data_IF_313727991065
#
_entry.id   IF_313727991065
#
_cell.length_a   1.000
_cell.length_b   1.000
_cell.length_c   1.000
_cell.angle_alpha   90.00
_cell.angle_beta   90.00
_cell.angle_gamma   90.00
#
_symmetry.space_group_name_H-M   'P 1'
#
loop_
_entity.id
_entity.type
_entity.pdbx_description
1 polymer ?
#
# COMPACT_ATOMS: atom_id res chain seq x y z
N UNK A 1 0.35 8.35 8.58
CA UNK A 1 -0.90 8.03 7.85
C UNK A 1 -1.98 7.41 8.69
N UNK A 2 -3.30 7.29 8.68
CA UNK A 2 -4.47 5.99 9.23
C UNK A 2 -4.31 5.07 8.41
N UNK A 3 -3.93 3.58 8.40
CA UNK A 3 -4.47 2.55 7.88
C UNK A 3 -5.31 1.52 8.68
N UNK A 4 -6.38 1.16 7.74
CA UNK A 4 -6.93 0.51 7.95
C UNK A 4 -7.13 -1.07 7.63
N UNK A 5 -6.30 -1.82 8.83
CA UNK A 5 -6.48 -3.05 8.67
C UNK A 5 -7.63 -4.17 9.38
N UNK A 6 -8.64 -3.50 9.47
CA UNK A 6 -10.19 -4.52 9.80
C UNK A 6 -10.07 -5.20 8.61
N UNK A 7 -10.36 -6.74 8.70
CA UNK A 7 -11.13 -7.44 7.35
C UNK A 7 -10.34 -7.58 6.41
N UNK A 8 -8.79 -8.21 6.78
CA UNK A 8 -8.36 -7.37 5.48
C UNK A 8 -8.58 -8.62 4.41
N UNK A 9 -8.22 -8.40 2.79
CA UNK A 9 -8.92 -8.96 1.94
C UNK A 9 -7.77 -10.06 1.42
N UNK A 10 -6.72 -10.07 2.24
CA UNK A 10 -5.55 -11.11 1.84
C UNK A 10 -4.87 -11.37 3.32
N UNK A 11 -3.39 -12.46 2.89
CA UNK A 11 -3.30 -13.02 4.32
C UNK A 11 -1.78 -12.76 4.25
N UNK A 12 -1.32 -12.33 5.46
CA UNK A 12 0.25 -11.41 5.65
C UNK A 12 1.30 -13.25 5.44
N UNK A 13 2.16 -13.15 4.31
CA UNK A 13 2.97 -13.87 3.99
C UNK A 13 4.60 -13.02 4.56
N UNK A 14 5.05 -13.48 5.70
CA UNK A 14 6.28 -12.93 5.96
C UNK A 14 6.62 -11.66 5.87
N UNK A 15 4.99 -10.64 5.97
CA UNK A 15 5.65 -9.11 6.11
C UNK A 15 4.63 -8.82 7.55
N UNK A 16 5.08 -8.04 8.18
CA UNK A 16 4.48 -7.41 9.21
C UNK A 16 3.84 -5.80 8.39
N UNK A 17 2.77 -5.88 9.19
CA UNK A 17 1.50 -4.38 8.96
C UNK A 17 2.97 -3.11 9.18
N UNK A 18 3.49 -2.75 10.36
CA UNK A 18 4.56 -1.98 10.48
C UNK A 18 5.23 -1.77 8.72
N UNK A 19 5.80 -2.61 8.27
CA UNK A 19 6.87 -2.22 7.51
C UNK A 19 6.26 -1.91 6.42
N UNK A 20 4.93 -2.44 6.14
CA UNK A 20 3.86 -1.45 5.43
C UNK A 20 4.10 -0.25 5.17
N UNK A 21 3.39 0.27 6.72
CA UNK A 21 3.49 1.81 6.89
C UNK A 21 4.58 2.10 6.52
N UNK A 22 5.66 1.72 7.13
CA UNK A 22 6.85 2.21 6.92
C UNK A 22 7.36 2.78 5.39
N UNK A 23 6.94 1.34 4.44
CA UNK A 23 7.36 2.01 3.17
C UNK A 23 6.14 2.84 2.60
N UNK A 24 5.37 3.59 3.12
CA UNK A 24 4.36 4.74 2.58
C UNK A 24 5.27 5.92 2.88
N UNK A 25 6.23 5.85 4.29
CA UNK A 25 6.92 6.94 4.74
C UNK A 25 8.15 7.47 4.00
N UNK A 26 8.55 6.61 3.81
CA UNK A 26 9.95 6.09 2.26
C UNK A 26 9.76 7.31 1.67
N UNK A 27 10.73 8.13 1.75
CA UNK A 27 11.14 9.40 0.73
C UNK A 27 10.91 9.40 -0.85
N UNK A 28 11.50 8.05 -0.97
CA UNK A 28 11.76 7.80 -2.53
C UNK A 28 10.99 6.62 -3.01
N UNK A 29 9.71 6.42 -2.66
CA UNK A 29 8.59 6.12 -2.46
C UNK A 29 7.98 6.35 -4.15
N UNK A 30 7.87 5.52 -4.95
CA UNK A 30 7.02 5.74 -5.81
C UNK A 30 5.42 5.56 -5.56
N UNK A 31 4.65 6.78 -5.76
CA UNK A 31 2.88 6.29 -5.64
C UNK A 31 2.43 6.40 -7.33
N UNK A 32 1.91 5.10 -7.95
CA UNK A 32 1.35 5.41 -9.65
C UNK A 32 -0.19 5.44 -9.33
N UNK A 33 -0.65 6.71 -9.75
CA UNK A 33 -1.94 6.63 -10.11
C UNK A 33 -2.77 5.57 -11.09
N UNK A 34 -3.67 5.52 -10.91
CA UNK A 34 -4.16 4.40 -11.56
C UNK A 34 -4.70 5.00 -13.14
N UNK A 35 -3.90 4.63 -13.99
CA UNK A 35 -4.03 5.03 -15.68
C UNK A 35 -5.02 4.35 -16.17
N UNK A 36 -5.11 2.78 -16.14
CA UNK A 36 -6.25 2.05 -16.87
C UNK A 36 -7.43 2.32 -16.51
N UNK A 37 -8.60 1.89 -16.77
CA UNK A 37 -9.97 2.26 -16.72
C UNK A 37 -10.83 1.12 -15.83
N UNK A 38 -9.59 0.22 -15.92
CA UNK A 38 -10.00 -1.23 -15.08
C UNK A 38 -9.66 -1.11 -13.71
N UNK A 39 -8.38 -0.27 -13.28
CA UNK A 39 -8.09 0.08 -11.93
C UNK A 39 -8.05 1.35 -11.41
N UNK A 40 -8.81 2.18 -12.00
CA UNK A 40 -9.48 3.85 -12.19
C UNK A 40 -11.11 3.63 -11.75
N UNK A 41 -11.84 2.34 -11.90
CA UNK A 41 -12.93 2.55 -11.51
C UNK A 41 -13.22 1.44 -9.68
N UNK A 42 -12.11 1.32 -9.62
CA UNK A 42 -11.91 0.63 -8.01
C UNK A 42 -11.01 1.56 -7.52
N UNK A 43 -10.32 2.48 -8.15
CA UNK A 43 -9.31 3.66 -6.88
C UNK A 43 -8.32 2.98 -6.46
N UNK A 44 -7.87 1.83 -7.68
CA UNK A 44 -6.95 0.97 -7.05
C UNK A 44 -4.94 1.88 -7.11
N UNK A 45 -4.63 2.56 -6.38
CA UNK A 45 -3.32 2.83 -6.23
C UNK A 45 -2.37 1.84 -5.96
N UNK A 46 -0.96 2.52 -6.34
CA UNK A 46 0.00 0.98 -6.38
C UNK A 46 1.27 2.26 -5.48
N UNK A 47 1.87 1.80 -4.28
CA UNK A 47 3.38 2.15 -3.53
C UNK A 47 4.29 0.91 -4.32
N UNK A 48 5.59 1.65 -4.58
CA UNK A 48 6.62 0.65 -4.30
C UNK A 48 7.72 2.05 -3.38
N UNK A 49 7.60 0.96 -2.20
CA UNK A 49 8.48 1.81 -1.37
C UNK A 49 9.54 1.33 -0.74
N UNK A 50 10.29 0.96 0.26
CA UNK A 50 11.39 0.43 1.15
C UNK A 50 10.68 0.44 2.55
N UNK A 51 10.46 -0.55 3.39
CA UNK A 51 10.47 -0.37 5.09
C UNK A 51 12.10 0.01 5.56
N UNK A 52 11.83 0.23 7.04
CA UNK A 52 13.44 0.65 7.84
C UNK A 52 14.27 -0.26 7.43
N UNK A 53 13.88 -1.96 7.36
CA UNK A 53 14.67 -3.05 7.35
C UNK A 53 15.37 -3.09 6.36
N UNK A 54 15.30 -2.08 5.29
CA UNK A 54 16.00 -2.34 3.59
C UNK A 54 15.30 -3.09 2.83
N UNK A 55 13.57 -3.72 2.81
CA UNK A 55 13.27 -4.42 1.60
C UNK A 55 12.15 -3.17 1.02
N UNK A 56 12.30 -3.53 -0.31
CA UNK A 56 11.33 -3.14 -1.30
C UNK A 56 10.15 -3.62 -1.26
N UNK A 57 8.81 -3.33 -0.67
CA UNK A 57 7.68 -3.19 -0.75
C UNK A 57 6.96 -3.02 -1.96
N UNK A 58 6.01 -3.99 -2.44
CA UNK A 58 4.94 -3.28 -3.23
C UNK A 58 3.29 -3.21 -2.57
N UNK A 59 2.52 -2.41 -2.83
CA UNK A 59 1.39 -2.75 -1.99
C UNK A 59 0.31 -1.93 -3.14
N UNK A 60 -1.03 -2.80 -3.28
CA UNK A 60 -2.17 -1.75 -3.68
C UNK A 60 -3.01 -1.72 -2.37
N UNK A 61 -3.25 -0.11 -3.14
CA UNK A 61 -4.25 0.47 -1.69
C UNK A 61 -5.56 1.20 -2.46
N UNK A 62 -6.36 1.65 -1.65
CA UNK A 62 -7.54 2.58 -2.02
C UNK A 62 -7.23 3.58 -0.58
N UNK A 63 -7.56 4.57 -1.03
CA UNK A 63 -7.86 6.31 -0.47
C UNK A 63 -8.35 7.32 -0.47
N UNK A 64 -9.05 7.41 0.35
CA UNK A 64 -10.00 8.79 0.58
C UNK A 64 -9.18 10.41 0.57
N UNK A 65 -7.97 10.41 0.80
CA UNK A 65 -7.42 11.54 1.18
C UNK A 65 -6.94 11.17 3.04
N UNK A 66 -7.39 10.36 3.63
CA UNK A 66 -7.43 10.42 5.10
C UNK A 66 -6.92 9.30 5.33
N UNK A 67 -7.51 7.89 5.08
CA UNK A 67 -7.43 6.60 5.62
C UNK A 67 -6.47 6.25 4.50
N UNK A 68 -5.81 4.90 4.25
CA UNK A 68 -5.41 3.74 3.38
C UNK A 68 -5.75 3.04 3.95
N UNK A 69 -6.60 2.04 2.94
CA UNK A 69 -6.74 0.75 2.96
C UNK A 69 -6.10 -0.30 1.84
N UNK A 70 -4.89 -1.24 2.61
CA UNK A 70 -4.08 -1.85 2.00
C UNK A 70 -4.84 -3.30 1.18
N UNK A 71 -4.88 -3.64 -0.10
CA UNK A 71 -6.11 -4.74 -0.68
C UNK A 71 -4.81 -5.58 -1.05
N UNK A 72 -3.83 -5.23 -1.68
CA UNK A 72 -2.42 -6.39 -1.10
C UNK A 72 -0.98 -5.78 -0.79
N UNK A 73 -0.02 -6.50 -0.31
CA UNK A 73 1.16 -6.13 -0.22
C UNK A 73 1.69 -7.12 -0.45
N UNK A 74 3.21 -7.17 -0.94
CA UNK A 74 4.49 -8.17 -0.63
C UNK A 74 5.61 -7.41 -0.99
#
# INVERSE_FOLDING_TARGET
>A
MDFDWIDMPFEWEGLAPKDVEESFEDPFSCKLLPDSPRYAGESRYFNLGMAASGYGIFSVYRTNGKQIRVVMAR
#
